data_IF_447663455406
#
_entry.id   IF_447663455406
#
_cell.length_a   1.000
_cell.length_b   1.000
_cell.length_c   1.000
_cell.angle_alpha   90.00
_cell.angle_beta   90.00
_cell.angle_gamma   90.00
#
_symmetry.space_group_name_H-M   'P 1'
#
loop_
_entity.id
_entity.type
_entity.pdbx_description
1 polymer ?
#
# COMPACT_ATOMS: atom_id res chain seq x y z
N UNK A 1 15.22 2.99 2.92
CA UNK A 1 15.80 1.67 2.59
C UNK A 1 15.70 1.58 1.46
N UNK A 2 16.27 0.92 0.52
CA UNK A 2 16.37 0.08 -1.17
C UNK A 2 15.68 -0.93 -0.27
N UNK A 3 14.09 -1.72 -1.77
CA UNK A 3 13.58 -2.18 -1.64
C UNK A 3 13.58 -3.23 -2.76
N UNK A 4 14.19 -4.77 -2.63
CA UNK A 4 13.60 -5.25 -4.00
C UNK A 4 13.20 -6.98 -3.76
N UNK A 5 12.12 -7.38 -4.40
CA UNK A 5 11.44 -8.27 -4.19
C UNK A 5 10.30 -8.38 -4.48
N UNK A 6 9.23 -9.66 -4.18
CA UNK A 6 7.93 -9.96 -4.59
C UNK A 6 6.89 -8.75 -3.83
N UNK A 7 6.15 -8.28 -4.58
CA UNK A 7 5.13 -7.92 -3.64
C UNK A 7 3.70 -8.46 -4.26
N UNK A 8 2.66 -8.46 -2.96
CA UNK A 8 1.37 -9.24 -3.49
C UNK A 8 0.10 -7.90 -3.70
N UNK A 9 -1.28 -8.49 -3.99
CA UNK A 9 -2.00 -7.15 -4.25
C UNK A 9 -3.15 -8.54 -4.26
N UNK A 10 -4.53 -8.22 -3.10
CA UNK A 10 -5.85 -8.82 -3.57
C UNK A 10 -6.66 -7.46 -4.38
N UNK A 11 -7.11 -7.53 -5.96
CA UNK A 11 -7.90 -7.05 -6.29
C UNK A 11 -9.44 -7.32 -6.17
N UNK A 12 -10.08 -6.40 -6.27
CA UNK A 12 -11.97 -6.74 -6.95
C UNK A 12 -11.37 -7.43 -8.40
N UNK A 13 -12.01 -8.41 -8.60
CA UNK A 13 -11.84 -8.93 -9.93
C UNK A 13 -12.39 -7.77 -11.15
N UNK A 14 -13.55 -6.94 -10.88
CA UNK A 14 -13.64 -5.89 -11.71
C UNK A 14 -12.72 -5.11 -12.03
N UNK A 15 -11.58 -4.79 -11.26
CA UNK A 15 -10.51 -3.67 -11.40
C UNK A 15 -9.07 -4.98 -11.60
N UNK A 16 -9.12 -5.80 -12.02
CA UNK A 16 -8.21 -6.78 -12.58
C UNK A 16 -7.25 -6.70 -13.87
N UNK A 17 -8.12 -5.73 -14.46
CA UNK A 17 -7.46 -5.77 -16.18
C UNK A 17 -6.74 -4.32 -15.76
N UNK A 18 -6.36 -3.81 -14.65
CA UNK A 18 -5.53 -2.34 -14.19
C UNK A 18 -4.93 -2.73 -12.85
N UNK A 19 -3.90 -3.04 -12.85
CA UNK A 19 -3.73 -4.07 -11.70
C UNK A 19 -2.60 -2.99 -10.80
N UNK A 20 -1.92 -2.07 -12.05
CA UNK A 20 -0.98 -1.10 -11.63
C UNK A 20 -1.49 0.24 -11.04
N UNK A 21 -2.93 0.61 -11.30
CA UNK A 21 -3.96 1.28 -11.59
C UNK A 21 -3.91 1.88 -9.57
N UNK A 22 -3.76 3.17 -9.02
CA UNK A 22 -3.94 3.58 -8.04
C UNK A 22 -4.87 4.81 -7.69
N UNK A 23 -5.56 4.46 -8.92
CA UNK A 23 -7.20 5.24 -9.06
C UNK A 23 -7.95 5.35 -7.75
N UNK A 24 -8.23 4.11 -7.39
CA UNK A 24 -9.24 3.96 -6.41
C UNK A 24 -8.81 4.56 -5.13
N UNK A 25 -7.35 4.95 -4.74
CA UNK A 25 -7.21 4.83 -3.94
C UNK A 25 -6.78 6.87 -3.74
N UNK A 26 -6.92 7.08 -5.09
CA UNK A 26 -7.16 8.57 -5.55
C UNK A 26 -7.99 8.85 -4.95
N UNK A 27 -9.15 8.36 -5.90
CA UNK A 27 -10.25 9.30 -5.51
C UNK A 27 -10.67 9.12 -4.31
N UNK A 28 -10.76 7.88 -3.09
CA UNK A 28 -11.33 7.60 -1.99
C UNK A 28 -10.35 8.21 -0.66
N UNK A 29 -8.97 8.62 -1.37
CA UNK A 29 -7.97 8.36 0.04
C UNK A 29 -7.83 6.48 0.71
N UNK A 30 -6.61 6.73 1.54
CA UNK A 30 -6.68 5.63 2.00
C UNK A 30 -6.38 6.02 3.67
N UNK A 31 -5.87 5.19 4.22
CA UNK A 31 -4.54 5.26 5.64
C UNK A 31 -3.57 6.16 5.29
N UNK A 32 -2.93 6.15 4.33
CA UNK A 32 -1.65 6.71 3.76
C UNK A 32 -1.28 7.03 2.99
N UNK A 33 -2.75 7.73 2.04
CA UNK A 33 -2.49 8.61 1.25
C UNK A 33 -3.52 9.46 0.93
N UNK A 34 -4.05 10.89 1.27
CA UNK A 34 -4.57 11.44 1.16
C UNK A 34 -5.19 11.84 -0.13
N UNK A 35 -7.04 12.33 -0.47
CA UNK A 35 -7.64 12.20 -1.51
C UNK A 35 -6.88 12.99 -2.79
N UNK A 36 -6.88 12.65 -3.94
CA UNK A 36 -6.31 13.33 -4.86
C UNK A 36 -4.09 12.91 -5.07
N UNK A 37 -3.75 11.90 -4.56
CA UNK A 37 -2.44 11.20 -4.72
C UNK A 37 -3.16 9.47 -5.05
N UNK A 38 -2.53 8.92 -6.20
CA UNK A 38 -2.86 7.56 -6.24
C UNK A 38 -1.94 7.16 -5.18
N UNK A 39 -2.20 5.79 -4.62
CA UNK A 39 -1.41 5.03 -3.88
C UNK A 39 -1.81 3.27 -4.62
N UNK A 40 -0.77 2.54 -4.23
CA UNK A 40 -1.10 0.98 -4.52
C UNK A 40 -0.78 0.46 -2.99
N UNK A 41 -1.38 -0.39 -2.63
CA UNK A 41 -1.31 -0.76 -1.17
C UNK A 41 -0.87 -2.25 -1.82
N UNK A 42 -0.12 -2.80 -1.51
CA UNK A 42 0.52 -4.09 -1.88
C UNK A 42 1.56 -4.67 0.10
N UNK A 43 1.51 -6.26 -0.05
CA UNK A 43 1.96 -6.70 0.68
C UNK A 43 3.16 -7.40 0.55
N UNK A 44 4.05 -7.72 1.44
CA UNK A 44 5.08 -8.81 1.17
C UNK A 44 5.01 -10.17 1.61
N UNK A 45 3.63 -10.48 1.63
CA UNK A 45 3.12 -12.04 1.63
C UNK A 45 1.78 -12.13 0.83
N UNK A 46 1.35 -13.27 0.30
CA UNK A 46 0.36 -13.72 -0.23
C UNK A 46 -0.88 -13.52 1.06
N UNK A 47 -0.89 -14.12 1.98
CA UNK A 47 -1.10 -14.20 3.23
C UNK A 47 -1.35 -13.01 3.96
N UNK A 48 -0.78 -12.07 3.67
CA UNK A 48 -0.88 -10.98 4.53
C UNK A 48 -1.86 -9.87 3.13
N UNK A 49 -1.57 -10.26 2.12
CA UNK A 49 -2.68 -9.71 0.98
C UNK A 49 -4.07 -10.17 0.96
N UNK A 50 -4.21 -11.62 0.70
CA UNK A 50 -5.62 -12.32 1.65
C UNK A 50 -6.08 -11.96 2.98
N UNK A 51 -5.54 -11.57 3.89
CA UNK A 51 -6.39 -10.66 5.06
C UNK A 51 -6.05 -9.53 4.88
N UNK A 52 -5.73 -8.35 4.33
CA UNK A 52 -6.37 -7.27 4.30
C UNK A 52 -7.55 -7.47 3.28
N UNK A 53 -7.59 -8.02 2.45
CA UNK A 53 -8.66 -8.04 1.54
C UNK A 53 -10.26 -8.23 2.50
N UNK A 54 -9.90 -9.29 3.68
CA UNK A 54 -11.06 -9.95 4.31
C UNK A 54 -11.18 -9.51 5.37
N UNK A 55 -11.17 -7.92 5.80
CA UNK A 55 -10.76 -7.56 7.37
C UNK A 55 -12.14 -7.67 7.76
N UNK A 56 -13.52 -7.64 7.38
CA UNK A 56 -14.85 -8.11 8.15
C UNK A 56 -15.79 -9.16 6.96
N UNK A 57 -16.48 -10.06 7.61
CA UNK A 57 -17.22 -10.94 7.18
C UNK A 57 -16.49 -11.75 5.72
N UNK A 58 -17.27 -12.45 5.09
CA UNK A 58 -16.83 -13.40 4.28
C UNK A 58 -16.21 -12.93 2.97
N UNK A 59 -14.49 -13.39 2.88
CA UNK A 59 -13.75 -13.14 1.60
C UNK A 59 -14.71 -13.32 0.54
N UNK A 60 -14.91 -12.16 -0.62
CA UNK A 60 -15.44 -11.69 -1.91
C UNK A 60 -14.53 -12.40 -3.01
N UNK A 61 -14.99 -12.86 -3.90
CA UNK A 61 -14.20 -13.31 -5.45
C UNK A 61 -13.15 -12.28 -5.27
N UNK A 62 -12.04 -12.47 -5.53
CA UNK A 62 -10.91 -12.07 -5.21
C UNK A 62 -9.71 -12.49 -6.13
N UNK A 63 -9.17 -11.34 -6.96
CA UNK A 63 -8.25 -11.98 -8.19
C UNK A 63 -6.53 -11.23 -7.40
N UNK A 64 -6.05 -12.50 -6.70
CA UNK A 64 -4.36 -12.13 -6.22
C UNK A 64 -3.49 -11.90 -7.05
N UNK A 65 -3.04 -11.17 -7.36
CA UNK A 65 -1.58 -10.61 -8.31
C UNK A 65 -0.65 -10.22 -7.61
N UNK A 66 0.43 -10.72 -8.48
CA UNK A 66 2.34 -10.86 -7.47
C UNK A 66 3.08 -9.52 -8.55
N UNK A 67 3.93 -9.14 -8.05
CA UNK A 67 4.68 -7.97 -9.18
C UNK A 67 5.77 -8.33 -8.62
N UNK A 68 7.02 -8.28 -9.46
CA UNK A 68 8.24 -7.63 -9.26
C UNK A 68 8.35 -6.49 -9.35
N UNK A 69 8.75 -6.09 -8.03
CA UNK A 69 9.68 -4.62 -7.39
C UNK A 69 10.40 -4.43 -7.03
N UNK A 70 11.18 -3.13 -7.50
CA UNK A 70 12.49 -2.64 -6.58
C UNK A 70 11.84 -1.08 -6.82
N UNK A 71 12.57 -0.54 -5.76
CA UNK A 71 12.08 0.47 -5.54
C UNK A 71 14.06 1.49 -4.02
N UNK A 72 14.30 2.34 -5.14
CA UNK A 72 15.35 3.26 -4.50
C UNK A 72 15.06 3.48 -2.59
N UNK A 73 14.38 4.24 -2.53
CA UNK A 73 13.55 5.13 -1.46
C UNK A 73 11.95 4.63 -0.78
N UNK A 74 12.24 4.01 0.19
CA UNK A 74 11.27 2.94 0.66
C UNK A 74 11.79 3.63 2.04
N UNK A 75 10.56 4.17 2.87
CA UNK A 75 10.37 4.63 4.68
C UNK A 75 10.21 3.34 5.43
N UNK A 76 10.92 2.83 6.70
CA UNK A 76 10.84 1.51 6.84
C UNK A 76 9.99 2.36 8.24
N UNK A 77 8.85 1.98 8.33
CA UNK A 77 7.98 2.58 9.40
C UNK A 77 8.97 1.60 11.03
N UNK A 78 9.39 0.45 10.89
CA UNK A 78 9.95 -0.23 12.21
C UNK A 78 11.03 1.04 12.71
N UNK A 79 11.66 1.66 11.56
CA UNK A 79 12.46 2.32 12.42
C UNK A 79 11.88 3.38 12.96
N UNK A 80 11.94 2.99 14.57
CA UNK A 80 11.43 3.81 16.05
C UNK A 80 12.25 5.57 15.83
N UNK A 81 12.76 5.67 15.23
CA UNK A 81 14.01 6.84 15.60
C UNK A 81 13.71 7.91 14.50
N UNK A 82 13.54 6.75 12.86
CA UNK A 82 13.43 7.75 11.78
C UNK A 82 11.90 8.38 11.92
N UNK A 83 10.71 7.29 12.68
CA UNK A 83 9.42 7.90 12.38
C UNK A 83 9.26 8.90 13.62
N UNK A 84 9.74 8.62 14.60
CA UNK A 84 10.25 10.13 15.74
C UNK A 84 10.57 11.25 14.68
N UNK A 85 11.81 11.36 14.38
CA UNK A 85 11.84 12.20 12.80
C UNK A 85 11.06 13.14 12.24
N UNK A 86 10.35 12.14 12.05
CA UNK A 86 9.20 12.40 11.29
C UNK A 86 7.87 12.83 11.91
N UNK A 87 7.76 12.71 13.22
CA UNK A 87 6.87 13.73 13.88
C UNK A 87 5.46 12.45 14.23
N UNK A 88 6.25 11.22 14.17
CA UNK A 88 5.23 9.89 14.00
C UNK A 88 6.15 8.84 15.26
N UNK A 89 4.69 8.46 15.96
CA UNK A 89 5.08 6.95 16.65
C UNK A 89 4.55 5.54 16.38
N UNK A 90 4.40 4.39 16.74
CA UNK A 90 4.05 3.31 16.63
C UNK A 90 2.82 3.41 17.14
N UNK A 91 2.01 4.05 17.52
CA UNK A 91 1.00 4.24 17.49
C UNK A 91 0.35 5.22 17.35
N UNK A 92 0.54 6.16 16.65
CA UNK A 92 -0.05 6.77 15.95
C UNK A 92 0.05 6.52 14.26
N UNK A 93 0.93 5.37 13.30
CA UNK A 93 0.81 4.94 12.52
C UNK A 93 -0.18 3.91 12.70
N UNK A 94 -0.48 3.17 13.91
CA UNK A 94 -1.04 1.98 14.20
C UNK A 94 -3.06 2.05 14.59
N UNK A 95 -2.84 3.77 14.21
CA UNK A 95 -4.41 4.51 14.88
C UNK A 95 -5.56 4.27 13.89
N UNK A 96 -6.50 3.14 14.37
CA UNK A 96 -7.54 2.70 13.11
C UNK A 96 -8.59 4.48 13.01
N UNK A 97 -8.53 5.22 13.71
CA UNK A 97 -9.62 6.19 13.52
C UNK A 97 -9.09 7.20 12.28
N UNK A 98 -8.19 6.57 11.90
CA UNK A 98 -7.98 7.75 10.79
C UNK A 98 -9.01 8.11 9.33
N UNK A 99 -10.20 7.54 9.01
CA UNK A 99 -11.26 7.71 8.25
C UNK A 99 -11.84 8.90 10.04
N UNK A 100 -12.05 9.26 10.54
CA UNK A 100 -12.60 10.19 11.22
C UNK A 100 -12.37 11.33 11.65
N UNK A 101 -10.75 11.37 11.63
CA UNK A 101 -9.79 12.47 11.62
C UNK A 101 -10.18 12.71 10.56
N UNK A 102 -9.99 12.60 9.17
CA UNK A 102 -10.97 12.98 8.23
C UNK A 102 -12.00 13.72 7.95
N UNK A 103 -13.07 12.96 8.72
CA UNK A 103 -14.43 13.70 8.59
C UNK A 103 -14.49 14.89 9.59
N UNK A 104 -13.52 15.18 10.36
CA UNK A 104 -13.88 15.63 11.74
C UNK A 104 -12.90 17.20 11.01
N UNK A 105 -11.23 16.74 10.61
CA UNK A 105 -10.36 17.91 10.23
C UNK A 105 -10.15 18.17 8.74
N UNK A 106 -10.44 17.12 7.85
CA UNK A 106 -10.09 17.02 6.33
C UNK A 106 -9.27 16.02 6.46
N UNK A 107 -8.19 15.86 7.20
CA UNK A 107 -6.90 15.08 6.91
C UNK A 107 -6.45 14.30 7.78
N UNK A 108 -6.33 13.15 7.80
CA UNK A 108 -5.64 12.24 9.07
C UNK A 108 -3.97 12.91 9.17
N UNK A 109 -3.47 12.66 10.53
CA UNK A 109 -2.19 12.57 10.94
C UNK A 109 -1.28 11.61 9.87
N UNK A 110 -1.64 10.25 9.53
CA UNK A 110 -0.99 9.09 8.80
C UNK A 110 -0.88 9.74 7.41
N UNK A 111 -2.36 10.52 6.71
CA UNK A 111 -2.04 11.13 5.21
C UNK A 111 -1.09 12.78 5.52
N UNK A 112 -0.98 13.34 6.14
CA UNK A 112 -0.15 14.59 6.61
C UNK A 112 1.37 13.95 6.92
N UNK A 113 1.64 13.01 7.29
CA UNK A 113 2.85 11.95 7.29
C UNK A 113 2.89 11.79 5.75
N UNK A 114 2.65 10.88 5.06
CA UNK A 114 2.83 10.23 3.90
C UNK A 114 3.28 11.49 2.54
N UNK A 115 2.31 12.60 2.53
CA UNK A 115 3.02 13.87 2.03
C UNK A 115 4.01 14.63 2.49
N UNK A 116 4.39 14.40 3.99
CA UNK A 116 5.52 14.82 3.72
C UNK A 116 6.90 13.93 3.15
N UNK A 117 6.71 12.68 3.41
CA UNK A 117 7.73 11.34 2.80
C UNK A 117 7.38 11.56 1.63
N UNK A 118 6.26 12.09 0.72
CA UNK A 118 6.45 12.20 -0.99
C UNK A 118 7.40 13.57 -1.35
N UNK A 119 7.15 14.07 -0.55
CA UNK A 119 7.95 15.31 -0.50
C UNK A 119 9.27 15.17 -0.47
N UNK A 120 9.77 14.65 0.24
CA UNK A 120 10.71 13.97 0.39
C UNK A 120 11.90 12.83 -0.57
N UNK A 121 10.82 13.18 -1.09
CA UNK A 121 11.41 12.19 -2.41
C UNK A 121 11.21 10.30 -2.18
N UNK A 122 10.45 10.03 -0.85
CA UNK A 122 10.05 8.82 -0.54
C UNK A 122 8.82 8.21 -1.77
N UNK A 123 9.27 6.86 -2.12
CA UNK A 123 8.28 6.29 -3.57
C UNK A 123 7.28 5.55 -2.95
N UNK A 124 7.66 4.84 -1.37
CA UNK A 124 6.52 4.28 -0.74
C UNK A 124 7.28 4.33 0.67
N UNK A 125 6.04 3.70 1.15
CA UNK A 125 6.36 3.13 3.03
C UNK A 125 6.06 1.95 3.46
N UNK A 126 6.91 1.18 4.11
CA UNK A 126 6.81 0.30 4.82
C UNK A 126 6.62 -0.08 5.77
N UNK A 127 5.38 -0.44 6.20
CA UNK A 127 4.10 -0.65 7.26
C UNK A 127 3.69 -2.13 7.87
N UNK A 128 3.85 -1.83 9.10
CA UNK A 128 2.80 -3.42 9.67
C UNK A 128 1.48 -3.08 9.05
N UNK A 129 1.06 -4.98 8.77
CA UNK A 129 -0.40 -5.00 8.13
C UNK A 129 -1.22 -4.46 9.61
N UNK A 130 -2.42 -4.07 9.49
CA UNK A 130 -3.56 -3.79 10.61
C UNK A 130 -5.00 -4.37 10.86
N UNK A 131 -4.40 -5.56 9.49
CA UNK A 131 -5.63 -6.69 9.54
C UNK A 131 -5.60 -7.54 11.13
N UNK A 132 -6.69 -7.80 11.21
CA UNK A 132 -7.28 -9.14 12.28
C UNK A 132 -6.39 -9.81 11.81
N UNK A 133 -6.10 -10.58 13.48
CA UNK A 133 -4.89 -11.51 13.21
C UNK A 133 -3.78 -11.22 12.36
N UNK A 134 -3.22 -10.33 11.84
CA UNK A 134 -1.96 -10.01 11.56
C UNK A 134 -0.39 -10.46 12.81
N UNK A 135 0.63 -10.76 12.30
CA UNK A 135 1.15 -10.43 13.22
C UNK A 135 2.56 -9.69 12.80
N UNK A 136 3.52 -9.47 13.29
CA UNK A 136 4.96 -8.18 13.49
C UNK A 136 5.47 -8.66 12.07
N UNK A 137 5.82 -9.61 11.36
CA UNK A 137 6.16 -10.17 9.87
C UNK A 137 5.41 -9.82 8.86
N UNK A 138 3.72 -9.55 8.92
CA UNK A 138 3.05 -8.90 8.27
C UNK A 138 2.85 -7.58 7.80
N UNK A 139 3.67 -7.45 6.79
CA UNK A 139 4.27 -6.36 5.87
C UNK A 139 3.90 -5.92 4.90
N UNK A 140 3.17 -4.58 4.99
CA UNK A 140 2.87 -4.11 3.64
C UNK A 140 3.62 -2.92 2.99
N UNK A 141 3.58 -2.86 1.58
CA UNK A 141 4.52 -1.90 1.28
C UNK A 141 3.23 -0.83 0.41
N UNK A 142 2.88 0.63 1.11
CA UNK A 142 2.14 1.31 0.18
C UNK A 142 2.89 2.18 -0.85
N UNK A 143 2.78 2.09 -2.34
CA UNK A 143 3.91 3.18 -3.10
C UNK A 143 2.78 4.11 -3.18
N UNK A 144 3.43 5.21 -3.64
CA UNK A 144 2.93 6.52 -4.50
C UNK A 144 4.08 6.91 -5.35
N UNK A 145 4.87 6.02 -5.83
CA UNK A 145 5.25 6.44 -6.76
C UNK A 145 5.48 4.93 -7.98
N UNK A 146 5.15 4.47 -9.29
CA UNK A 146 5.67 3.18 -9.19
C UNK A 146 5.77 3.50 -11.20
N UNK A 147 6.86 2.70 -11.56
CA UNK A 147 6.84 2.44 -13.01
C UNK A 147 7.15 1.63 -13.54
N UNK A 148 7.53 1.63 -15.05
CA UNK A 148 8.56 0.39 -15.46
C UNK A 148 10.24 0.65 -15.53
N UNK A 149 10.60 1.86 -14.89
CA UNK A 149 11.85 2.41 -14.83
C UNK A 149 12.44 1.73 -13.52
N UNK A 150 13.59 1.81 -13.88
CA UNK A 150 14.56 0.88 -12.63
C UNK A 150 14.42 1.39 -11.15
N UNK A 151 14.42 2.61 -11.24
CA UNK A 151 14.21 3.65 -9.91
C UNK A 151 13.29 3.42 -8.93
N UNK A 152 12.16 2.78 -9.37
CA UNK A 152 10.57 2.83 -9.32
C UNK A 152 9.91 1.68 -9.83
N UNK A 153 10.40 0.29 -10.25
CA UNK A 153 9.97 -0.67 -11.11
C UNK A 153 8.80 -1.61 -10.14
N UNK A 154 8.05 -1.64 -11.12
CA UNK A 154 6.45 -2.24 -10.27
C UNK A 154 6.32 -3.21 -11.48
N UNK A 155 6.61 -3.83 -11.57
CA UNK A 155 5.98 -4.96 -13.25
C UNK A 155 5.19 -5.83 -12.76
N UNK A 156 3.87 -6.11 -13.44
CA UNK A 156 2.85 -7.39 -13.25
C UNK A 156 3.63 -8.84 -13.61
N UNK A 157 2.98 -10.02 -12.64
CA UNK A 157 3.59 -10.63 -13.09
C UNK A 157 2.09 -12.04 -13.74
N UNK A 158 2.55 -11.78 -15.02
CA UNK A 158 1.03 -11.87 -15.89
C UNK A 158 1.80 -12.47 -17.45
N UNK A 159 2.56 -13.84 -17.08
CA UNK A 159 3.39 -14.16 -18.43
C UNK A 159 2.54 -15.06 -19.61
N UNK A 160 1.32 -15.09 -19.48
CA UNK A 160 0.23 -15.66 -19.63
C UNK A 160 -0.43 -14.99 -20.07
N UNK A 161 -0.83 -13.78 -20.08
CA UNK A 161 -1.81 -12.52 -20.32
C UNK A 161 -3.34 -12.91 -20.01
N UNK A 162 -2.84 -13.66 -18.87
CA UNK A 162 -4.73 -13.99 -17.98
C UNK A 162 -5.35 -13.37 -17.30
N UNK A 163 -4.99 -12.18 -17.36
CA UNK A 163 -5.86 -10.77 -16.85
C UNK A 163 -6.87 -10.47 -17.96
N UNK A 164 -6.39 -10.57 -19.07
CA UNK A 164 -7.32 -10.25 -20.24
C UNK A 164 -8.21 -11.14 -20.79
N UNK A 165 -9.71 -10.66 -21.12
CA UNK A 165 -10.63 -11.32 -21.52
C UNK A 165 -10.05 -12.68 -23.01
N UNK A 166 -10.46 -14.02 -22.17
CA UNK A 166 -10.63 -14.63 -23.86
C UNK A 166 -11.71 -14.27 -24.75
N UNK A 167 -10.58 -14.67 -25.82
CA UNK A 167 -11.13 -14.63 -27.37
C UNK A 167 -12.57 -15.14 -27.45
#
# INVERSE_FOLDING_TARGET
>A
MRYEGKLYRALNPIYARQPLSGRGAELYGGRFNPKGVPALYTSLSVLAALREANQVGNLQPTTLVSYDAAFERVFDSRDGDALRAEGMDAVAIADPTWRDQVKARGEAKTQSFARRLIAAGYQGLLVRSFAPGATGDDLNLVLWTWSERASARLTLIDDENRLRRPE
#
